data_IF_177506323225
#
_entry.id   IF_177506323225
#
_cell.length_a   1.000
_cell.length_b   1.000
_cell.length_c   1.000
_cell.angle_alpha   90.00
_cell.angle_beta   90.00
_cell.angle_gamma   90.00
#
_symmetry.space_group_name_H-M   'P 1'
#
loop_
_entity.id
_entity.type
_entity.pdbx_description
1 polymer ?
#
# COMPACT_ATOMS: atom_id res chain seq x y z
N UNK A 1 -24.36 34.91 33.14
CA UNK A 1 -24.57 33.89 32.00
C UNK A 1 -23.62 33.72 30.75
N UNK A 2 -23.56 34.78 30.22
CA UNK A 2 -21.88 35.02 29.20
C UNK A 2 -20.62 34.27 29.57
N UNK A 3 -19.95 34.51 30.55
CA UNK A 3 -18.99 34.26 31.02
C UNK A 3 -18.77 32.62 31.09
N UNK A 4 -20.22 32.29 31.62
CA UNK A 4 -20.35 30.93 31.87
C UNK A 4 -20.37 29.86 30.59
N UNK A 5 -21.11 30.61 29.45
CA UNK A 5 -21.16 30.00 27.96
C UNK A 5 -19.84 29.76 27.46
N UNK A 6 -19.16 31.00 27.43
CA UNK A 6 -17.83 30.77 26.89
C UNK A 6 -16.77 30.31 27.72
N UNK A 7 -16.93 29.75 28.95
CA UNK A 7 -16.00 28.58 29.64
C UNK A 7 -16.17 27.06 29.11
N UNK A 8 -17.63 26.93 29.41
CA UNK A 8 -18.44 25.34 28.68
C UNK A 8 -17.53 25.18 27.19
N UNK A 9 -17.42 26.54 26.17
CA UNK A 9 -17.01 25.70 25.14
C UNK A 9 -15.54 25.46 25.12
N UNK A 10 -14.75 26.56 25.56
CA UNK A 10 -13.01 26.25 26.02
C UNK A 10 -13.06 24.51 26.13
N UNK A 11 -13.74 24.39 27.11
CA UNK A 11 -13.56 23.05 27.90
C UNK A 11 -13.84 21.60 26.67
N UNK A 12 -14.97 22.10 25.85
CA UNK A 12 -15.25 21.32 24.80
C UNK A 12 -14.10 21.10 23.82
N UNK A 13 -13.44 21.89 23.32
CA UNK A 13 -12.71 22.31 22.40
C UNK A 13 -11.69 21.59 22.91
N UNK A 14 -10.98 21.96 24.26
CA UNK A 14 -9.94 21.07 25.14
C UNK A 14 -10.18 19.55 25.21
N UNK A 15 -11.32 19.15 25.10
CA UNK A 15 -11.95 17.41 25.10
C UNK A 15 -11.55 17.17 23.94
N UNK A 16 -12.01 17.84 22.79
CA UNK A 16 -12.00 17.55 21.38
C UNK A 16 -10.75 16.90 20.78
N UNK A 17 -9.53 18.27 21.06
CA UNK A 17 -8.12 18.18 21.23
C UNK A 17 -7.27 17.07 21.85
N UNK A 18 -8.09 17.28 23.23
CA UNK A 18 -7.24 15.93 24.51
C UNK A 18 -7.68 14.52 23.90
N UNK A 19 -8.98 14.23 23.23
CA UNK A 19 -9.21 12.94 22.46
C UNK A 19 -8.42 12.80 21.20
N UNK A 20 -8.52 13.63 20.40
CA UNK A 20 -8.08 13.28 19.28
C UNK A 20 -6.32 13.56 19.43
N UNK A 21 -5.24 14.13 20.10
CA UNK A 21 -4.21 13.40 20.70
C UNK A 21 -3.91 12.23 21.36
N UNK A 22 -4.86 11.35 21.82
CA UNK A 22 -5.01 10.02 22.58
C UNK A 22 -5.16 9.56 21.26
N UNK A 23 -6.07 9.60 20.58
CA UNK A 23 -6.17 8.49 19.26
C UNK A 23 -4.86 8.86 18.46
N UNK A 24 -4.52 9.74 17.72
CA UNK A 24 -3.60 10.00 16.59
C UNK A 24 -2.18 9.55 17.85
N UNK A 25 -1.85 9.74 18.99
CA UNK A 25 -0.76 8.83 20.07
C UNK A 25 -0.89 7.74 19.97
N UNK A 26 -1.74 7.22 20.30
CA UNK A 26 -2.40 5.58 19.92
C UNK A 26 -1.85 5.19 19.34
N UNK A 27 -2.49 5.60 17.54
CA UNK A 27 -2.35 5.44 16.39
C UNK A 27 -0.61 5.06 16.05
N UNK A 28 -0.21 6.52 16.23
CA UNK A 28 1.21 6.46 15.93
C UNK A 28 2.30 5.44 16.61
N UNK A 29 2.11 5.20 18.05
CA UNK A 29 2.55 3.87 18.93
C UNK A 29 2.08 2.63 18.43
N UNK A 30 0.90 2.18 18.07
CA UNK A 30 1.10 1.27 17.37
C UNK A 30 1.53 0.80 15.98
N UNK A 31 1.62 2.30 14.78
CA UNK A 31 2.24 1.66 13.43
C UNK A 31 3.79 1.90 13.76
N UNK A 32 4.12 2.45 15.11
CA UNK A 32 5.74 2.67 15.12
C UNK A 32 6.24 0.81 15.75
N UNK A 33 5.11 -0.07 16.34
CA UNK A 33 5.22 -1.73 16.64
C UNK A 33 5.10 -2.49 15.46
N UNK A 34 4.02 -2.25 14.39
CA UNK A 34 3.69 -2.77 13.45
C UNK A 34 5.08 -2.53 12.43
N UNK A 35 5.57 -1.53 12.27
CA UNK A 35 6.77 -1.32 11.12
C UNK A 35 7.85 -1.87 12.10
N UNK A 36 8.30 -2.70 13.21
CA UNK A 36 9.40 -2.98 13.65
C UNK A 36 8.54 -4.53 13.42
N UNK A 37 7.87 -5.09 13.58
CA UNK A 37 7.36 -6.50 13.33
C UNK A 37 8.09 -6.44 11.97
N UNK A 38 7.42 -5.71 11.05
CA UNK A 38 7.35 -5.99 9.63
C UNK A 38 9.17 -5.94 9.26
N UNK A 39 9.98 -5.20 9.79
CA UNK A 39 11.39 -5.04 9.50
C UNK A 39 12.00 -6.40 10.04
N UNK A 40 11.76 -7.44 11.22
CA UNK A 40 12.34 -8.74 11.79
C UNK A 40 11.86 -9.10 10.24
N UNK A 41 10.45 -8.95 9.69
CA UNK A 41 10.59 -10.22 8.54
C UNK A 41 11.27 -10.25 7.19
N UNK A 42 11.44 -8.75 7.07
CA UNK A 42 12.43 -8.20 5.80
C UNK A 42 13.60 -8.73 5.79
N UNK A 43 14.06 -8.48 7.36
CA UNK A 43 15.60 -9.04 7.48
C UNK A 43 15.68 -10.62 7.49
N UNK A 44 14.77 -11.43 7.14
CA UNK A 44 14.66 -13.04 7.22
C UNK A 44 14.53 -13.13 5.09
N UNK A 45 13.90 -12.50 4.64
CA UNK A 45 13.80 -12.23 3.62
C UNK A 45 14.70 -12.11 2.85
N UNK A 46 15.72 -10.72 3.28
CA UNK A 46 17.08 -10.26 2.59
C UNK A 46 17.95 -11.65 2.60
N UNK A 47 17.73 -12.12 3.72
CA UNK A 47 18.75 -13.70 4.30
C UNK A 47 18.83 -14.56 3.15
N UNK A 48 17.25 -14.72 2.55
CA UNK A 48 16.85 -15.74 1.37
C UNK A 48 17.64 -14.94 0.07
N UNK A 49 17.52 -13.79 -0.40
CA UNK A 49 17.93 -12.78 -1.44
C UNK A 49 19.68 -12.89 -1.04
N UNK A 50 20.23 -12.98 -0.11
CA UNK A 50 21.73 -13.11 -0.03
C UNK A 50 21.97 -14.34 -0.46
N UNK A 51 21.59 -15.39 0.16
CA UNK A 51 22.11 -16.72 -0.85
C UNK A 51 21.37 -17.14 -2.06
N UNK A 52 20.09 -16.72 -2.42
CA UNK A 52 19.90 -16.74 -4.06
C UNK A 52 21.01 -15.59 -4.96
N UNK A 53 21.58 -14.76 -4.32
CA UNK A 53 22.34 -14.00 -5.09
C UNK A 53 23.73 -15.19 -5.36
N UNK A 54 23.99 -15.80 -4.55
CA UNK A 54 24.87 -16.99 -5.16
C UNK A 54 24.82 -18.23 -5.81
N UNK A 55 23.75 -18.25 -6.15
CA UNK A 55 23.37 -19.53 -6.90
C UNK A 55 23.98 -19.65 -8.25
N UNK A 56 24.31 -18.62 -8.80
CA UNK A 56 24.85 -19.10 -10.19
C UNK A 56 26.50 -19.27 -9.87
N UNK A 57 27.06 -18.68 -9.14
CA UNK A 57 28.75 -19.33 -8.79
C UNK A 57 28.74 -20.79 -8.08
N UNK A 58 28.16 -21.91 -7.89
CA UNK A 58 27.81 -22.90 -7.54
C UNK A 58 28.03 -23.98 -8.46
N UNK A 59 28.95 -24.85 -8.42
CA UNK A 59 29.90 -25.23 -9.49
C UNK A 59 30.50 -26.49 -8.79
N UNK A 60 29.82 -27.02 -7.63
CA UNK A 60 30.49 -28.36 -7.15
C UNK A 60 29.53 -28.95 -6.51
N UNK A 61 29.01 -29.85 -6.28
CA UNK A 61 27.89 -30.93 -5.35
C UNK A 61 27.92 -30.57 -3.96
N UNK A 62 29.17 -30.27 -3.52
CA UNK A 62 29.63 -30.14 -1.87
C UNK A 62 29.17 -28.65 -1.82
N UNK A 63 29.30 -27.85 -2.55
CA UNK A 63 28.79 -26.38 -2.62
C UNK A 63 27.54 -26.27 -2.34
N UNK A 64 26.68 -26.95 -3.40
CA UNK A 64 25.40 -27.26 -3.71
C UNK A 64 24.83 -27.59 -2.37
N UNK A 65 25.40 -28.91 -1.70
CA UNK A 65 25.03 -29.52 -0.34
C UNK A 65 24.97 -28.15 0.58
N UNK A 66 25.92 -27.57 0.63
CA UNK A 66 26.17 -26.61 1.60
C UNK A 66 25.35 -24.69 1.89
N UNK A 67 24.85 -24.91 0.06
CA UNK A 67 23.94 -23.97 -0.41
C UNK A 67 22.43 -24.37 0.34
N UNK A 68 22.18 -25.85 0.08
CA UNK A 68 20.77 -26.29 0.73
C UNK A 68 20.30 -26.40 2.07
N UNK A 69 21.62 -26.35 3.04
CA UNK A 69 21.77 -26.40 3.99
C UNK A 69 21.67 -25.04 4.70
N UNK A 70 22.48 -24.32 4.30
CA UNK A 70 22.27 -22.82 4.61
C UNK A 70 20.87 -22.32 4.36
N UNK A 71 20.24 -22.31 3.26
CA UNK A 71 18.92 -21.44 3.13
C UNK A 71 17.85 -21.63 3.30
N UNK A 72 17.73 -23.97 3.24
CA UNK A 72 16.47 -24.15 3.98
C UNK A 72 16.10 -23.56 5.29
N UNK A 73 17.03 -22.95 6.55
CA UNK A 73 16.19 -22.39 7.72
C UNK A 73 15.64 -21.45 7.33
N UNK A 74 15.82 -20.31 6.58
CA UNK A 74 16.17 -18.74 6.22
C UNK A 74 14.26 -18.85 5.43
N UNK A 75 14.65 -20.20 4.47
CA UNK A 75 13.22 -20.12 3.69
C UNK A 75 12.13 -21.03 4.65
N UNK A 76 12.16 -21.65 5.70
CA UNK A 76 11.37 -22.00 6.74
C UNK A 76 11.03 -21.07 7.15
N UNK A 77 11.93 -20.37 7.91
CA UNK A 77 11.41 -18.95 8.77
C UNK A 77 10.47 -17.95 7.92
N UNK A 78 11.35 -17.74 6.95
CA UNK A 78 10.44 -16.79 5.79
C UNK A 78 8.95 -17.31 5.67
N UNK A 79 8.77 -18.86 5.58
CA UNK A 79 7.22 -19.10 5.02
C UNK A 79 6.75 -19.46 6.44
N UNK A 80 7.02 -19.00 7.65
CA UNK A 80 6.45 -18.88 9.02
C UNK A 80 6.26 -18.04 9.34
N UNK A 81 6.95 -16.76 8.66
CA UNK A 81 7.13 -15.27 9.40
C UNK A 81 6.16 -14.47 8.65
N UNK A 82 6.26 -15.03 7.44
CA UNK A 82 5.03 -14.41 6.37
C UNK A 82 3.64 -15.33 6.75
N UNK A 83 3.04 -16.18 7.14
CA UNK A 83 2.63 -17.12 7.62
C UNK A 83 1.31 -16.42 8.34
N UNK A 84 2.24 -16.40 9.75
CA UNK A 84 1.89 -15.57 10.58
C UNK A 84 1.28 -13.87 10.79
N UNK A 85 2.03 -13.31 9.55
CA UNK A 85 1.72 -11.71 9.34
C UNK A 85 0.45 -11.76 8.37
N UNK A 86 0.18 -12.44 7.38
CA UNK A 86 -0.71 -12.99 6.82
C UNK A 86 -1.81 -12.90 7.57
N UNK A 87 -2.09 -13.39 8.38
CA UNK A 87 -3.09 -13.83 9.16
C UNK A 87 -3.44 -12.78 10.16
N UNK A 88 -2.71 -11.64 10.36
CA UNK A 88 -3.23 -10.46 11.17
C UNK A 88 -3.35 -9.20 9.98
N UNK A 89 -3.07 -9.85 8.70
CA UNK A 89 -4.03 -8.36 7.71
C UNK A 89 -5.38 -8.36 7.72
N UNK A 90 -5.95 -6.75 8.10
CA UNK A 90 -7.71 -7.09 7.27
C UNK A 90 -7.59 -6.44 6.02
N UNK A 91 -6.35 -5.89 5.41
CA UNK A 91 -6.09 -6.16 3.35
C UNK A 91 -6.81 -7.30 2.90
N UNK A 92 -7.66 -7.98 2.32
CA UNK A 92 -7.55 -9.24 2.17
C UNK A 92 -6.70 -9.37 0.92
N UNK A 93 -6.84 -8.21 -0.08
CA UNK A 93 -5.41 -8.57 -1.06
C UNK A 93 -3.72 -8.57 -1.40
N UNK A 94 -4.04 -7.89 -0.13
CA UNK A 94 -2.55 -8.25 0.49
C UNK A 94 -1.97 -9.39 0.70
N UNK A 95 -3.08 -10.07 1.66
CA UNK A 95 -2.75 -11.46 2.52
C UNK A 95 -2.64 -12.16 1.02
N UNK A 96 -3.47 -12.11 -0.29
CA UNK A 96 -3.72 -13.22 -0.91
C UNK A 96 -2.36 -13.07 -2.07
N UNK A 97 -2.00 -11.82 -1.76
CA UNK A 97 -0.44 -11.61 -2.81
C UNK A 97 0.74 -12.23 -1.61
N UNK A 98 0.49 -12.18 -0.60
CA UNK A 98 1.40 -12.85 0.32
C UNK A 98 1.39 -13.64 0.17
N UNK A 99 0.44 -14.83 0.09
CA UNK A 99 0.16 -16.21 0.14
C UNK A 99 0.76 -17.04 -1.24
N UNK A 100 0.07 -15.58 -2.13
CA UNK A 100 0.57 -16.53 -3.82
C UNK A 100 2.17 -16.41 -4.24
N UNK A 101 2.86 -15.05 -3.37
CA UNK A 101 4.13 -15.72 -2.92
C UNK A 101 5.14 -16.38 -2.78
N UNK A 102 4.26 -16.74 -1.28
CA UNK A 102 5.14 -17.86 -0.60
C UNK A 102 4.94 -19.26 -0.98
N UNK A 103 3.88 -19.41 -1.82
CA UNK A 103 3.54 -20.39 -2.17
C UNK A 103 4.25 -20.93 -3.58
N UNK A 104 4.40 -19.91 -4.74
CA UNK A 104 5.41 -20.00 -5.64
C UNK A 104 6.72 -20.10 -5.64
N UNK A 105 7.40 -19.45 -4.18
CA UNK A 105 8.68 -19.85 -3.66
C UNK A 105 8.99 -21.12 -3.01
N UNK A 106 7.89 -21.96 -2.27
CA UNK A 106 7.52 -23.67 -1.55
C UNK A 106 8.08 -24.22 -3.12
N UNK A 107 7.42 -23.62 -4.36
CA UNK A 107 7.66 -24.69 -5.34
C UNK A 107 8.70 -24.41 -5.99
N UNK A 108 9.51 -22.96 -6.27
CA UNK A 108 10.79 -23.04 -6.61
C UNK A 108 11.66 -23.27 -6.59
N UNK A 109 11.76 -23.49 -4.94
CA UNK A 109 13.28 -24.02 -3.96
C UNK A 109 13.39 -25.45 -4.44
N UNK A 110 12.71 -26.32 -4.47
CA UNK A 110 12.74 -27.92 -5.21
C UNK A 110 13.45 -27.96 -6.39
N UNK A 111 13.12 -27.33 -7.96
CA UNK A 111 12.88 -26.92 -8.74
C UNK A 111 14.30 -26.56 -9.35
N UNK A 112 14.67 -25.58 -8.48
CA UNK A 112 16.10 -24.98 -8.35
C UNK A 112 17.40 -25.85 -7.65
N UNK A 113 16.75 -26.04 -6.82
CA UNK A 113 18.41 -27.35 -6.34
C UNK A 113 18.25 -28.32 -7.33
N UNK A 114 17.10 -28.87 -8.35
CA UNK A 114 17.17 -29.60 -9.13
C UNK A 114 18.13 -29.42 -9.85
N UNK A 115 17.83 -27.83 -10.96
CA UNK A 115 18.37 -27.51 -11.78
C UNK A 115 19.98 -27.38 -11.71
N UNK A 116 20.04 -26.75 -10.10
CA UNK A 116 21.92 -26.43 -10.03
C UNK A 116 22.04 -27.71 -10.04
N UNK A 117 22.13 -29.17 -9.50
CA UNK A 117 22.24 -30.21 -9.40
C UNK A 117 22.41 -30.68 -10.94
N UNK A 118 21.75 -30.60 -11.35
CA UNK A 118 21.75 -30.99 -13.39
C UNK A 118 23.09 -30.11 -13.97
N UNK A 119 23.05 -28.64 -13.76
CA UNK A 119 24.25 -27.92 -13.84
C UNK A 119 25.79 -28.69 -13.55
N UNK A 120 25.87 -28.71 -12.40
CA UNK A 120 26.91 -29.43 -11.95
C UNK A 120 27.40 -30.73 -12.56
N UNK A 121 26.63 -31.74 -12.08
CA UNK A 121 26.97 -33.29 -13.18
C UNK A 121 27.29 -32.82 -14.83
N UNK A 122 26.48 -31.93 -15.26
CA UNK A 122 26.81 -31.31 -16.90
C UNK A 122 28.18 -30.81 -16.86
N UNK A 123 28.29 -30.00 -16.24
CA UNK A 123 30.03 -29.39 -15.77
C UNK A 123 31.03 -31.18 -15.90
N UNK A 124 30.27 -31.70 -15.31
CA UNK A 124 31.64 -32.48 -14.34
C UNK A 124 31.76 -33.82 -15.96
N UNK A 125 30.66 -33.85 -16.48
CA UNK A 125 30.60 -34.80 -17.68
C UNK A 125 31.15 -34.95 -19.59
N UNK A 126 30.78 -33.37 -19.91
CA UNK A 126 31.64 -32.79 -21.11
C UNK A 126 30.92 -31.71 -21.20
N UNK A 127 30.13 -31.24 -20.67
CA UNK A 127 30.09 -29.70 -21.07
C UNK A 127 28.89 -29.30 -21.96
N UNK A 128 28.63 -29.79 -22.84
CA UNK A 128 27.75 -30.12 -23.65
C UNK A 128 26.55 -29.94 -22.60
N UNK A 129 25.54 -28.77 -23.36
CA UNK A 129 24.32 -28.37 -22.25
C UNK A 129 24.74 -27.62 -21.32
N UNK A 130 25.89 -27.40 -20.90
CA UNK A 130 26.36 -26.41 -19.97
C UNK A 130 25.60 -25.17 -19.75
N UNK A 131 25.58 -24.36 -21.78
CA UNK A 131 25.14 -22.97 -21.34
C UNK A 131 23.13 -23.25 -20.77
N UNK A 132 22.26 -24.04 -21.48
CA UNK A 132 20.82 -24.15 -21.42
C UNK A 132 20.99 -24.36 -19.73
N UNK A 133 21.60 -24.86 -19.19
CA UNK A 133 21.24 -25.41 -17.95
C UNK A 133 21.89 -24.20 -17.07
N UNK A 134 22.86 -23.62 -17.30
CA UNK A 134 23.13 -22.58 -16.59
C UNK A 134 21.75 -21.19 -16.74
N UNK A 135 21.70 -20.99 -18.14
CA UNK A 135 20.35 -19.93 -18.20
C UNK A 135 18.94 -21.05 -17.25
N UNK A 136 18.54 -22.01 -17.33
CA UNK A 136 18.08 -22.42 -16.44
C UNK A 136 17.70 -22.58 -15.21
N UNK A 137 18.73 -22.80 -14.33
CA UNK A 137 19.57 -21.99 -12.85
C UNK A 137 19.55 -20.63 -12.95
N UNK A 138 19.90 -19.65 -13.61
CA UNK A 138 19.65 -18.49 -13.29
C UNK A 138 18.29 -17.71 -13.81
N UNK A 139 17.80 -18.32 -14.28
CA UNK A 139 16.03 -17.93 -15.16
C UNK A 139 15.18 -18.25 -13.27
N UNK A 140 15.04 -19.75 -12.65
CA UNK A 140 14.95 -20.40 -11.75
C UNK A 140 15.11 -19.47 -10.34
N UNK A 141 16.40 -19.02 -10.05
CA UNK A 141 16.72 -18.12 -9.27
C UNK A 141 16.51 -16.58 -9.58
N UNK A 142 15.97 -15.76 -10.44
CA UNK A 142 16.18 -14.56 -10.71
C UNK A 142 14.16 -14.53 -9.92
N UNK A 143 13.40 -15.76 -10.59
CA UNK A 143 12.01 -16.11 -10.76
C UNK A 143 11.52 -15.87 -9.07
N UNK A 144 12.72 -16.93 -8.21
CA UNK A 144 12.32 -16.96 -6.92
C UNK A 144 12.85 -15.52 -6.12
N UNK A 145 13.94 -15.44 -6.52
CA UNK A 145 14.63 -13.63 -6.21
C UNK A 145 13.14 -12.41 -6.43
N UNK A 146 12.30 -12.75 -7.54
CA UNK A 146 11.06 -11.29 -7.81
C UNK A 146 10.05 -11.92 -6.72
N UNK A 147 9.35 -12.62 -6.83
CA UNK A 147 8.89 -13.29 -5.55
C UNK A 147 9.17 -13.06 -4.20
N UNK A 148 10.18 -13.25 -3.61
CA UNK A 148 10.69 -12.57 -2.65
C UNK A 148 10.81 -10.92 -2.11
N UNK A 149 11.26 -10.58 -3.42
CA UNK A 149 11.21 -9.18 -3.42
C UNK A 149 9.83 -8.35 -3.31
N UNK A 150 8.82 -9.34 -4.24
CA UNK A 150 7.38 -9.11 -3.91
C UNK A 150 6.90 -8.96 -2.13
N UNK A 151 7.15 -10.19 -1.52
CA UNK A 151 7.04 -9.90 -0.66
C UNK A 151 7.35 -8.97 0.09
N UNK A 152 8.79 -8.65 0.01
CA UNK A 152 8.99 -7.22 1.03
C UNK A 152 8.48 -5.82 0.46
N UNK A 153 7.96 -5.64 -0.79
CA UNK A 153 7.05 -4.67 -0.72
C UNK A 153 5.63 -4.78 -0.68
N UNK A 154 5.01 -6.20 -0.47
CA UNK A 154 3.49 -6.04 0.36
C UNK A 154 3.76 -6.20 1.55
N UNK A 155 4.42 -6.66 2.42
CA UNK A 155 4.71 -6.61 3.93
C UNK A 155 4.68 -4.63 4.44
N UNK A 156 5.52 -3.79 3.17
CA UNK A 156 5.98 -2.59 3.40
C UNK A 156 4.38 -2.05 3.63
N UNK A 157 3.34 -2.56 2.75
CA UNK A 157 1.70 -1.45 2.22
C UNK A 157 0.97 -1.26 3.87
N UNK A 158 1.24 0.13 4.03
CA UNK A 158 0.21 0.14 5.13
C UNK A 158 -0.88 1.17 4.95
N UNK A 159 -0.98 1.04 3.78
CA UNK A 159 -2.54 1.96 3.31
C UNK A 159 -3.20 1.02 1.79
N UNK A 160 -4.23 1.44 1.51
CA UNK A 160 -4.98 0.88 0.46
C UNK A 160 -4.17 1.65 -0.71
N UNK A 161 -3.89 0.85 -1.67
CA UNK A 161 -3.20 1.41 -2.95
C UNK A 161 -4.58 2.47 -3.52
N UNK A 162 -5.83 2.37 -3.07
CA UNK A 162 -6.76 3.28 -3.64
C UNK A 162 -7.05 4.78 -2.67
N UNK A 163 -6.15 4.75 -2.03
CA UNK A 163 -6.11 5.96 -1.19
C UNK A 163 -5.39 7.44 -1.43
N UNK A 164 -4.18 6.72 -2.28
CA UNK A 164 -3.18 7.76 -3.31
C UNK A 164 -4.13 8.91 -4.51
N UNK A 165 -5.18 7.85 -5.12
CA UNK A 165 -6.17 7.77 -5.68
C UNK A 165 -6.88 9.00 -5.50
N UNK A 166 -7.75 8.98 -4.19
CA UNK A 166 -8.38 9.72 -3.40
C UNK A 166 -7.82 11.07 -2.74
N UNK A 167 -6.30 10.45 -2.29
CA UNK A 167 -5.24 12.12 -2.20
C UNK A 167 -5.08 12.87 -2.93
N UNK A 168 -4.96 12.21 -4.04
CA UNK A 168 -4.67 13.31 -5.51
C UNK A 168 -5.58 13.87 -5.93
N UNK A 169 -7.18 13.02 -6.08
CA UNK A 169 -7.90 13.60 -6.54
C UNK A 169 -8.78 14.60 -5.50
N UNK A 170 -8.55 14.41 -3.99
CA UNK A 170 -8.76 15.35 -3.14
C UNK A 170 -7.56 17.05 -3.26
N UNK A 171 -6.73 16.75 -3.66
CA UNK A 171 -5.98 17.95 -3.92
C UNK A 171 -5.99 18.19 -5.58
N UNK A 172 -6.12 17.91 -6.50
CA UNK A 172 -6.67 18.36 -7.84
C UNK A 172 -7.61 19.21 -7.46
N UNK A 173 -9.10 18.63 -6.46
CA UNK A 173 -9.98 19.02 -6.36
C UNK A 173 -10.37 20.53 -5.27
N UNK A 174 -9.02 20.46 -4.72
CA UNK A 174 -8.75 21.88 -3.65
C UNK A 174 -7.92 22.79 -4.68
N UNK A 175 -6.83 22.78 -5.50
CA UNK A 175 -6.61 23.60 -6.52
C UNK A 175 -7.19 24.00 -7.12
N UNK A 176 -8.38 23.45 -7.63
CA UNK A 176 -9.68 23.93 -8.28
C UNK A 176 -10.12 24.75 -7.63
N UNK A 177 -10.65 24.41 -6.43
CA UNK A 177 -11.52 25.29 -5.54
C UNK A 177 -10.60 26.66 -5.43
N UNK A 178 -9.56 26.51 -5.13
CA UNK A 178 -8.04 27.70 -5.23
C UNK A 178 -8.24 28.86 -5.44
N UNK A 179 -7.87 28.43 -6.79
CA UNK A 179 -7.99 29.08 -8.39
C UNK A 179 -9.56 29.82 -8.84
N UNK A 180 -9.68 30.91 -8.34
CA UNK A 180 -10.93 31.48 -8.63
C UNK A 180 -10.84 31.54 -10.15
N UNK A 181 -9.88 31.84 -10.99
CA UNK A 181 -10.01 31.35 -12.52
C UNK A 181 -10.06 30.27 -13.02
N UNK A 182 -10.10 29.06 -12.32
CA UNK A 182 -9.71 27.75 -12.80
C UNK A 182 -11.21 27.33 -13.57
N UNK A 183 -11.30 26.80 -14.75
CA UNK A 183 -12.25 26.54 -15.42
C UNK A 183 -13.02 25.56 -15.23
N UNK A 184 -14.09 25.18 -15.42
CA UNK A 184 -15.26 23.98 -15.48
C UNK A 184 -14.68 23.23 -16.26
N UNK A 185 -14.94 21.85 -16.40
CA UNK A 185 -14.73 21.45 -16.98
C UNK A 185 -13.30 20.50 -17.09
N UNK A 186 -12.39 21.59 -16.04
CA UNK A 186 -10.59 20.96 -15.88
C UNK A 186 -10.72 19.65 -14.74
N UNK A 187 -9.23 19.05 -15.02
CA UNK A 187 -8.87 18.20 -14.36
C UNK A 187 -9.70 18.35 -12.63
N UNK A 188 -9.66 19.43 -11.62
CA UNK A 188 -10.01 19.27 -10.69
C UNK A 188 -11.47 19.85 -10.37
N UNK A 189 -12.13 19.95 -11.46
CA UNK A 189 -13.26 19.78 -11.37
C UNK A 189 -14.08 18.24 -11.32
N UNK A 190 -13.74 17.70 -12.41
CA UNK A 190 -13.70 16.29 -12.82
C UNK A 190 -13.33 15.70 -11.65
N UNK A 191 -12.14 16.33 -10.78
CA UNK A 191 -12.31 15.35 -9.43
C UNK A 191 -12.89 15.39 -8.69
N UNK A 192 -13.54 16.14 -8.71
CA UNK A 192 -14.85 16.57 -7.62
C UNK A 192 -15.78 15.94 -7.75
N UNK A 193 -16.26 15.64 -9.18
CA UNK A 193 -17.39 14.73 -9.65
C UNK A 193 -16.91 13.29 -9.39
N UNK A 194 -15.70 13.31 -9.69
CA UNK A 194 -15.22 11.79 -9.20
C UNK A 194 -15.21 11.26 -7.80
N UNK A 195 -14.95 12.08 -6.61
CA UNK A 195 -15.41 12.00 -5.33
C UNK A 195 -16.34 11.43 -4.75
N UNK A 196 -17.34 12.24 -5.55
CA UNK A 196 -19.17 12.58 -5.05
C UNK A 196 -19.35 11.09 -5.59
N UNK A 197 -18.89 9.92 -6.63
CA UNK A 197 -19.58 8.73 -7.20
C UNK A 197 -18.79 7.85 -5.98
N UNK A 198 -17.32 8.32 -5.18
CA UNK A 198 -16.81 7.26 -4.42
C UNK A 198 -17.69 7.34 -2.93
N UNK A 199 -18.17 8.69 -2.89
CA UNK A 199 -18.68 8.69 -1.88
C UNK A 199 -20.12 8.05 -1.69
N UNK A 200 -21.04 8.00 -3.14
CA UNK A 200 -22.10 7.23 -3.33
C UNK A 200 -21.90 5.92 -3.31
N UNK A 201 -20.93 5.09 -3.46
CA UNK A 201 -20.92 3.76 -2.97
C UNK A 201 -20.66 3.58 -2.19
N UNK A 202 -19.63 4.31 -0.97
CA UNK A 202 -19.55 4.03 0.08
C UNK A 202 -21.48 4.34 1.01
N UNK A 203 -21.66 5.07 0.82
CA UNK A 203 -23.39 5.49 1.33
C UNK A 203 -24.04 4.11 0.87
N UNK A 204 -24.21 3.57 -0.34
CA UNK A 204 -24.50 2.48 -0.48
C UNK A 204 -24.33 1.20 0.67
N UNK A 205 -23.34 1.01 0.95
CA UNK A 205 -22.89 0.36 2.12
C UNK A 205 -22.99 0.29 3.17
N UNK A 206 -22.70 1.79 3.64
CA UNK A 206 -23.15 2.27 5.27
C UNK A 206 -24.58 1.87 5.93
N UNK A 207 -24.26 1.75 7.17
CA UNK A 207 -26.05 1.67 7.82
C UNK A 207 -26.38 3.26 7.79
N UNK A 208 -27.83 2.58 8.26
CA UNK A 208 -28.51 3.56 7.29
C UNK A 208 -28.87 4.96 8.00
N UNK A 209 -28.31 5.42 9.21
CA UNK A 209 -27.83 6.91 10.08
C UNK A 209 -26.78 7.07 9.22
N UNK A 210 -25.68 6.25 8.96
CA UNK A 210 -24.83 7.04 8.46
C UNK A 210 -24.83 7.27 6.30
N UNK A 211 -26.19 6.42 6.01
CA UNK A 211 -26.06 6.94 4.88
C UNK A 211 -26.89 8.42 4.49
N UNK A 212 -27.87 8.19 4.79
CA UNK A 212 -28.34 9.57 5.15
C UNK A 212 -27.63 10.64 5.09
N UNK A 213 -26.50 10.95 5.93
CA UNK A 213 -25.79 11.82 6.36
C UNK A 213 -24.68 12.26 4.77
N UNK A 214 -24.08 10.86 4.40
CA UNK A 214 -23.02 11.14 3.62
C UNK A 214 -23.96 11.53 2.23
N UNK A 215 -25.42 10.76 2.23
CA UNK A 215 -25.47 11.23 0.64
C UNK A 215 -26.34 12.76 0.79
N UNK A 216 -27.21 13.23 1.93
CA UNK A 216 -26.50 14.70 2.10
C UNK A 216 -25.80 15.49 1.94
N UNK A 217 -24.49 15.34 2.64
CA UNK A 217 -23.61 15.86 1.98
C UNK A 217 -23.26 15.94 0.79
N UNK A 218 -23.22 14.44 -0.01
CA UNK A 218 -22.80 14.57 -1.93
C UNK A 218 -23.90 15.43 -2.82
N UNK A 219 -25.20 15.65 -1.81
CA UNK A 219 -25.87 16.61 -2.77
C UNK A 219 -25.70 17.93 -2.58
N UNK A 220 -25.52 18.31 -1.23
CA UNK A 220 -24.83 19.72 -0.79
C UNK A 220 -23.62 20.06 -2.01
N UNK A 221 -22.81 19.39 -2.08
CA UNK A 221 -21.49 19.68 -2.53
C UNK A 221 -21.86 19.59 -3.76
N UNK A 222 -22.46 18.68 -4.77
CA UNK A 222 -22.32 18.45 -6.30
C UNK A 222 -23.32 20.61 -6.43
N UNK A 223 -24.23 20.63 -5.80
CA UNK A 223 -25.12 21.79 -6.18
C UNK A 223 -24.20 22.75 -5.89
N UNK A 224 -23.24 23.05 -4.96
CA UNK A 224 -22.10 23.97 -4.86
C UNK A 224 -20.99 23.93 -5.77
N UNK A 225 -20.67 22.83 -6.51
CA UNK A 225 -19.83 22.91 -7.57
C UNK A 225 -20.56 23.55 -8.77
N UNK A 226 -21.98 22.72 -8.72
CA UNK A 226 -22.77 23.40 -10.20
C UNK A 226 -22.73 24.86 -10.04
N UNK A 227 -23.17 25.44 -8.74
CA UNK A 227 -23.28 26.90 -8.86
C UNK A 227 -21.82 27.50 -9.28
N UNK A 228 -20.50 27.07 -8.55
CA UNK A 228 -19.08 27.88 -8.77
C UNK A 228 -19.06 27.60 -10.42
N UNK A 229 -19.16 26.73 -11.29
CA UNK A 229 -19.47 26.21 -12.40
C UNK A 229 -20.07 27.91 -13.45
N UNK A 230 -21.36 27.53 -12.85
CA UNK A 230 -22.14 28.57 -13.50
C UNK A 230 -21.55 29.78 -13.37
N UNK A 231 -21.40 30.37 -12.21
CA UNK A 231 -20.98 31.87 -11.45
C UNK A 231 -19.18 32.09 -12.76
N UNK A 232 -18.19 30.93 -12.71
CA UNK A 232 -17.33 31.25 -13.51
C UNK A 232 -17.46 31.07 -15.26
N UNK A 233 -18.43 30.42 -16.18
CA UNK A 233 -18.82 30.21 -16.77
C UNK A 233 -19.74 31.64 -17.28
N UNK A 234 -19.88 32.59 -16.70
CA UNK A 234 -20.64 33.55 -16.37
C UNK A 234 -19.92 34.98 -16.40
N UNK A 235 -18.13 34.38 -16.26
CA UNK A 235 -17.36 35.26 -15.81
C UNK A 235 -17.32 36.10 -14.73
N UNK A 236 -17.77 35.76 -13.59
CA UNK A 236 -18.26 36.40 -11.88
C UNK A 236 -17.89 35.65 -11.12
N UNK A 237 -16.46 36.28 -10.70
CA UNK A 237 -15.48 36.41 -9.76
C UNK A 237 -15.94 37.01 -8.34
N UNK A 238 -16.80 37.50 -8.30
CA UNK A 238 -17.01 38.32 -7.29
C UNK A 238 -17.18 38.01 -5.81
N UNK A 239 -17.29 36.58 -6.43
CA UNK A 239 -17.20 35.06 -4.51
C UNK A 239 -15.38 35.01 -3.61
N UNK A 240 -14.71 35.66 -4.10
CA UNK A 240 -13.11 35.72 -4.05
C UNK A 240 -12.66 35.70 -2.30
N UNK A 241 -14.05 36.66 -1.81
CA UNK A 241 -13.15 36.38 -0.53
C UNK A 241 -14.29 35.08 0.51
N UNK A 242 -15.55 34.95 -0.39
CA UNK A 242 -15.26 32.96 0.50
C UNK A 242 -15.15 31.87 0.18
N UNK A 243 -14.61 32.13 -1.20
CA UNK A 243 -13.82 30.86 -1.83
C UNK A 243 -12.63 31.12 -0.56
N UNK A 244 -11.83 31.65 -0.29
CA UNK A 244 -10.83 32.07 0.48
C UNK A 244 -11.07 31.45 1.98
N UNK A 245 -12.52 31.82 2.11
CA UNK A 245 -13.27 31.49 3.89
C UNK A 245 -13.05 29.91 4.01
N UNK A 246 -13.29 29.08 3.10
CA UNK A 246 -13.84 27.46 3.10
C UNK A 246 -12.33 26.84 2.71
N UNK A 247 -11.27 27.48 2.41
CA UNK A 247 -10.07 26.95 2.73
C UNK A 247 -9.36 26.92 3.72
N UNK A 248 -9.76 27.64 4.78
CA UNK A 248 -8.70 28.33 5.86
C UNK A 248 -9.61 27.54 7.32
N UNK A 249 -10.36 26.34 7.22
CA UNK A 249 -10.85 25.58 8.21
C UNK A 249 -10.85 24.26 7.69
#
# INVERSE_FOLDING_TARGET
>A
MKLHIQCQICTRDSLIDGARGILQGTSALLLCFDESEVRKIIRVCRKVLDYLAVAEVIESIDDLTQFVRDITPWLTRMSKDVDNRQNELTHVVHREILIRCMDSVKVLSPILVCAMKIFVQISEEGQKGLAESAENRNYLAQRMTDEVNEIIRVLQLTTYDEDDAAQSLLTAALDWLADPRARPGAVGEKAIRRILEYAEKIAARSLPEDQFTIRHAISEIASLADSICELRQAGRYDNQQLAQSCARN
#
